data_IF_572386934950
#
_entry.id   IF_572386934950
#
_cell.length_a   1.000
_cell.length_b   1.000
_cell.length_c   1.000
_cell.angle_alpha   90.00
_cell.angle_beta   90.00
_cell.angle_gamma   90.00
#
_symmetry.space_group_name_H-M   'P 1'
#
loop_
_entity.id
_entity.type
_entity.pdbx_description
1 polymer ?
#
# COMPACT_ATOMS: atom_id res chain seq x y z
N UNK A 1 9.01 11.36 6.67
CA UNK A 1 9.15 9.96 5.89
C UNK A 1 8.54 10.10 4.48
N UNK A 2 8.61 9.62 3.85
CA UNK A 2 8.02 9.94 2.26
C UNK A 2 7.14 8.35 1.79
N UNK A 3 6.18 9.02 1.23
CA UNK A 3 5.45 7.48 0.67
C UNK A 3 4.43 8.04 -0.54
N UNK A 4 3.90 7.28 -1.41
CA UNK A 4 3.30 6.80 -2.53
C UNK A 4 1.60 6.46 -1.39
N UNK A 5 0.82 7.51 -2.39
CA UNK A 5 -0.66 7.15 -1.46
C UNK A 5 -1.45 6.50 -2.78
N UNK A 6 -1.91 5.47 -2.65
CA UNK A 6 -2.60 4.94 -3.63
C UNK A 6 -4.27 4.51 -3.52
N UNK A 7 -5.17 4.29 -3.73
CA UNK A 7 -6.31 3.62 -3.94
C UNK A 7 -5.75 1.73 -3.23
N UNK A 8 -6.84 0.96 -2.66
CA UNK A 8 -6.95 -0.09 -1.91
C UNK A 8 -6.74 -1.07 -3.36
N UNK A 9 -7.92 -0.92 -4.32
CA UNK A 9 -7.78 -0.76 -5.61
C UNK A 9 -6.04 -1.33 -6.37
N UNK A 10 -5.65 -0.11 -5.91
CA UNK A 10 -4.20 -0.07 -6.59
C UNK A 10 -3.40 -1.18 -6.08
N UNK A 11 -3.26 -1.10 -4.70
CA UNK A 11 -2.67 -1.85 -3.62
C UNK A 11 -2.95 -3.68 -4.01
N UNK A 12 -4.11 -3.91 -4.52
CA UNK A 12 -4.53 -5.05 -4.81
C UNK A 12 -3.69 -5.64 -5.87
N UNK A 13 -3.78 -4.24 -6.87
CA UNK A 13 -3.20 -4.92 -8.48
C UNK A 13 -1.51 -4.93 -8.37
N UNK A 14 -1.07 -4.77 -7.63
CA UNK A 14 0.29 -4.86 -7.32
C UNK A 14 0.82 -6.00 -6.52
N UNK A 15 -0.33 -6.34 -5.47
CA UNK A 15 0.56 -7.68 -4.44
C UNK A 15 1.15 -8.60 -5.78
N UNK A 16 2.41 -9.17 -4.84
CA UNK A 16 2.45 -10.58 -5.39
C UNK A 16 2.37 -11.92 -4.36
N UNK A 17 2.60 -12.87 -4.85
CA UNK A 17 2.61 -14.18 -3.82
C UNK A 17 3.60 -14.27 -2.81
N UNK A 18 3.47 -13.89 -1.60
CA UNK A 18 3.59 -13.85 -0.42
C UNK A 18 4.40 -12.95 0.49
N UNK A 19 3.33 -11.65 -0.68
CA UNK A 19 2.79 -10.58 0.25
C UNK A 19 1.62 -10.82 1.29
N UNK A 20 1.17 -10.12 2.13
CA UNK A 20 -0.19 -9.77 2.48
C UNK A 20 -1.54 -10.31 1.27
N UNK A 21 -2.11 -11.04 1.94
CA UNK A 21 -2.86 -11.46 0.94
C UNK A 21 -3.90 -10.58 0.50
N UNK A 22 -4.88 -11.04 -0.79
CA UNK A 22 -6.13 -9.79 -0.83
C UNK A 22 -7.08 -9.78 0.61
N UNK A 23 -7.48 -11.27 0.79
CA UNK A 23 -8.13 -11.63 1.84
C UNK A 23 -7.51 -11.23 3.40
N UNK A 24 -6.36 -10.96 3.55
CA UNK A 24 -5.78 -10.32 4.91
C UNK A 24 -6.07 -9.10 5.03
N UNK A 25 -5.90 -8.29 3.78
CA UNK A 25 -6.43 -6.68 3.49
C UNK A 25 -7.88 -6.79 3.87
N UNK A 26 -8.81 -7.49 3.15
CA UNK A 26 -10.10 -7.20 3.71
C UNK A 26 -10.59 -7.57 4.68
N UNK A 27 -9.91 -8.51 5.64
CA UNK A 27 -9.99 -8.82 6.90
C UNK A 27 -9.50 -7.51 7.67
N UNK A 28 -8.81 -6.86 7.29
CA UNK A 28 -8.02 -5.48 7.78
C UNK A 28 -9.21 -4.17 7.29
N UNK A 29 -10.05 -4.58 6.44
CA UNK A 29 -10.91 -3.38 6.14
C UNK A 29 -10.35 -2.84 4.92
N UNK A 30 -9.56 -3.00 4.24
CA UNK A 30 -9.08 -2.57 3.12
C UNK A 30 -10.07 -3.12 1.95
N UNK A 31 -10.49 -1.77 1.27
CA UNK A 31 -11.90 -1.59 0.21
C UNK A 31 -11.14 -1.28 -0.96
N UNK A 32 -11.56 -1.18 -1.97
CA UNK A 32 -11.28 -0.32 -3.36
C UNK A 32 -10.61 1.05 -3.00
N UNK A 33 -11.73 1.63 -2.32
CA UNK A 33 -11.91 2.99 -2.30
C UNK A 33 -11.06 3.17 -1.30
N UNK A 34 -10.23 2.43 -0.24
CA UNK A 34 -9.32 2.49 0.78
C UNK A 34 -8.02 3.57 0.49
N UNK A 35 -7.98 4.68 1.28
CA UNK A 35 -6.73 5.37 1.40
C UNK A 35 -5.39 4.97 1.98
N UNK A 36 -4.23 4.28 1.11
CA UNK A 36 -3.75 3.86 1.36
C UNK A 36 -2.35 4.39 1.11
N UNK A 37 -1.31 4.36 2.02
CA UNK A 37 0.07 4.38 1.79
C UNK A 37 0.87 3.77 2.25
N UNK A 38 2.06 3.88 0.97
CA UNK A 38 3.21 3.23 1.02
C UNK A 38 4.76 3.65 1.45
N UNK A 39 5.29 3.35 2.35
CA UNK A 39 6.58 4.06 2.89
C UNK A 39 7.56 3.81 2.13
N UNK A 40 9.04 3.87 1.99
CA UNK A 40 10.46 3.59 1.46
C UNK A 40 10.77 2.37 1.91
N UNK A 41 10.46 1.59 2.94
CA UNK A 41 10.58 0.25 3.71
C UNK A 41 9.96 -0.61 3.24
N UNK A 42 8.85 -0.48 2.36
CA UNK A 42 7.14 -1.74 1.61
C UNK A 42 6.40 -1.21 2.54
N UNK A 43 6.16 -0.91 4.12
CA UNK A 43 5.24 -0.81 5.19
C UNK A 43 3.82 -0.15 4.39
N UNK A 44 2.68 -1.31 4.44
CA UNK A 44 1.73 -0.89 3.75
C UNK A 44 0.71 -0.13 4.78
N UNK A 45 0.40 1.33 5.23
CA UNK A 45 -0.40 2.14 6.18
C UNK A 45 -1.67 2.03 5.27
N UNK A 46 -3.10 1.83 6.08
CA UNK A 46 -3.90 2.03 6.12
C UNK A 46 -4.26 3.64 6.76
N UNK A 47 -5.45 4.66 5.99
CA UNK A 47 -6.01 5.33 6.80
C UNK A 47 -7.12 5.25 7.38
N UNK A 48 -7.09 4.95 8.76
CA UNK A 48 -7.93 5.23 9.96
C UNK A 48 -8.31 6.23 10.09
N UNK A 49 -9.89 6.63 11.13
CA UNK A 49 -10.35 8.05 11.53
C UNK A 49 -9.74 9.01 11.64
N UNK A 50 -8.53 8.40 12.46
CA UNK A 50 -7.07 9.65 13.43
C UNK A 50 -5.93 9.49 12.98
N UNK A 51 -5.38 8.31 12.24
CA UNK A 51 -4.04 7.74 12.38
C UNK A 51 -4.08 6.45 11.17
N UNK A 52 -2.88 6.52 10.75
CA UNK A 52 -2.34 5.52 9.90
C UNK A 52 -2.06 4.85 10.41
N UNK A 53 -2.69 3.14 10.43
CA UNK A 53 -2.18 1.98 11.12
C UNK A 53 -1.65 0.93 10.17
N UNK A 54 -0.65 0.38 9.89
CA UNK A 54 0.03 -0.12 9.68
C UNK A 54 0.04 -1.70 9.61
N UNK A 55 -0.52 -2.57 8.27
CA UNK A 55 -1.27 -3.56 8.35
C UNK A 55 -0.38 -4.35 7.47
N UNK A 56 0.77 -4.41 7.24
CA UNK A 56 1.91 -5.46 6.49
C UNK A 56 2.92 -4.34 5.62
N UNK A 57 3.31 -5.07 4.48
CA UNK A 57 4.52 -5.13 3.99
C UNK A 57 5.29 -5.50 2.53
N UNK A 58 5.35 -4.56 1.56
CA UNK A 58 5.79 -4.87 0.20
C UNK A 58 7.47 -5.32 0.42
N UNK A 59 7.82 -6.37 -0.75
CA UNK A 59 8.81 -7.02 -0.25
C UNK A 59 9.33 -7.31 -1.89
N UNK A 60 10.77 -7.51 -1.78
CA UNK A 60 11.23 -7.37 -3.57
C UNK A 60 11.33 -6.46 -4.07
N UNK A 61 11.14 -6.49 -5.43
CA UNK A 61 11.38 -4.85 -6.29
C UNK A 61 10.01 -4.09 -6.40
N UNK A 62 9.37 -4.12 -5.20
CA UNK A 62 7.67 -3.21 -4.67
C UNK A 62 8.02 -1.66 -5.12
N UNK A 63 8.79 -0.99 -5.29
CA UNK A 63 8.74 0.36 -6.00
C UNK A 63 9.10 0.84 -7.28
N UNK A 64 9.43 -0.83 -7.94
CA UNK A 64 9.51 -0.63 -9.29
C UNK A 64 8.03 -0.86 -9.74
N UNK A 65 7.29 -2.20 -9.18
CA UNK A 65 6.36 -2.25 -9.44
C UNK A 65 4.90 -1.25 -9.19
N UNK A 66 5.28 -0.60 -8.42
CA UNK A 66 4.57 0.97 -7.49
C UNK A 66 4.55 1.95 -9.03
N UNK A 67 5.46 2.18 -8.84
CA UNK A 67 6.21 3.21 -9.97
C UNK A 67 5.45 2.77 -11.27
N UNK A 68 5.03 1.35 -11.61
CA UNK A 68 4.83 1.40 -13.15
C UNK A 68 3.27 1.62 -13.36
N UNK A 69 2.66 1.15 -11.96
CA UNK A 69 1.23 0.75 -11.61
C UNK A 69 0.56 2.06 -11.39
N UNK A 70 1.07 3.06 -10.94
CA UNK A 70 0.91 4.28 -10.41
C UNK A 70 1.54 5.64 -11.50
N UNK A 71 2.76 5.58 -11.90
CA UNK A 71 3.37 6.72 -12.29
C UNK A 71 3.62 7.43 -11.22
N UNK A 72 3.86 7.49 -9.70
CA UNK A 72 3.65 8.65 -8.73
C UNK A 72 5.08 8.47 -8.46
N UNK A 73 5.62 9.55 -7.92
CA UNK A 73 6.79 9.77 -7.13
C UNK A 73 6.62 9.90 -5.75
N UNK A 74 7.45 9.71 -4.77
CA UNK A 74 7.71 9.83 -3.09
C UNK A 74 7.62 10.95 -2.64
N UNK A 75 6.54 11.34 -2.16
CA UNK A 75 6.25 12.78 -1.63
C UNK A 75 6.10 12.50 0.15
N UNK A 76 6.54 13.34 0.83
CA UNK A 76 6.43 13.73 2.40
C UNK A 76 5.10 13.87 2.73
N UNK A 77 4.72 13.43 4.04
CA UNK A 77 3.22 13.47 4.25
C UNK A 77 2.95 14.53 4.72
#
# INVERSE_FOLDING_TARGET
>A
MNFITISGRTLMSVLEPGEISPDELRSAGVTDDTVIRVNRQGDIEVRRRAEWDVIGGLIGDFENRLKHATGLEWAPD
#
